data_IF_814573048336
#
_entry.id   IF_814573048336
#
_cell.length_a   1.000
_cell.length_b   1.000
_cell.length_c   1.000
_cell.angle_alpha   90.00
_cell.angle_beta   90.00
_cell.angle_gamma   90.00
#
_symmetry.space_group_name_H-M   'P 1'
#
loop_
_entity.id
_entity.type
_entity.pdbx_description
1 polymer ?
#
# COMPACT_ATOMS: atom_id res chain seq x y z
N UNK A 1 9.19 2.55 -17.31
CA UNK A 1 9.50 3.09 -16.00
C UNK A 1 8.22 3.20 -14.82
N UNK A 2 6.88 4.17 -15.00
CA UNK A 2 6.08 4.36 -13.89
C UNK A 2 5.81 3.04 -13.44
N UNK A 3 5.70 1.78 -13.92
CA UNK A 3 4.82 0.91 -13.47
C UNK A 3 5.79 0.22 -12.38
N UNK A 4 7.52 0.22 -12.52
CA UNK A 4 8.12 -0.30 -11.49
C UNK A 4 8.07 0.08 -10.22
N UNK A 5 7.98 1.71 -10.28
CA UNK A 5 7.69 2.37 -8.96
C UNK A 5 6.52 2.29 -8.55
N UNK A 6 5.50 2.03 -9.13
CA UNK A 6 4.30 1.81 -8.98
C UNK A 6 4.26 0.51 -7.57
N UNK A 7 5.57 -0.69 -8.19
CA UNK A 7 5.44 -1.80 -7.95
C UNK A 7 6.52 -1.66 -6.04
N UNK A 8 7.04 -0.98 -6.67
CA UNK A 8 7.78 -0.43 -5.37
C UNK A 8 7.08 -0.15 -4.28
N UNK A 9 6.39 1.22 -4.60
CA UNK A 9 5.41 1.51 -3.63
C UNK A 9 4.49 0.68 -3.12
N UNK A 10 3.91 -0.28 -3.63
CA UNK A 10 2.99 -1.41 -3.02
C UNK A 10 3.91 -2.77 -2.26
N UNK A 11 4.48 -2.71 -2.53
CA UNK A 11 6.17 -3.35 -1.80
C UNK A 11 6.34 -2.74 -0.69
N UNK A 12 6.50 -1.67 -0.36
CA UNK A 12 6.54 -0.56 0.47
C UNK A 12 5.22 -0.66 1.94
N UNK A 13 4.36 -0.32 0.76
CA UNK A 13 3.25 -0.28 1.99
C UNK A 13 2.53 -1.95 2.25
N UNK A 14 2.96 -2.85 1.90
CA UNK A 14 3.11 -4.27 2.49
C UNK A 14 3.56 -4.18 3.79
N UNK A 15 4.98 -4.30 3.39
CA UNK A 15 5.53 -4.41 4.50
C UNK A 15 5.52 -3.74 5.65
N UNK A 16 4.83 -2.26 5.54
CA UNK A 16 4.60 -1.68 6.96
C UNK A 16 3.01 -1.91 7.18
N UNK A 17 2.38 -2.52 5.96
CA UNK A 17 1.03 -3.54 6.61
C UNK A 17 1.34 -4.58 7.67
N UNK A 18 2.13 -5.40 6.79
CA UNK A 18 2.70 -6.51 7.47
C UNK A 18 3.25 -6.30 9.28
N UNK A 19 4.00 -4.94 8.93
CA UNK A 19 4.75 -4.24 10.51
C UNK A 19 3.44 -3.43 11.92
N UNK A 20 2.37 -3.25 10.92
CA UNK A 20 1.09 -2.59 12.07
C UNK A 20 0.63 -4.44 12.23
N UNK A 21 0.18 -4.86 11.40
CA UNK A 21 -0.29 -6.21 11.67
C UNK A 21 -0.15 -7.61 12.61
N UNK A 22 1.42 -7.59 12.52
CA UNK A 22 2.15 -8.29 13.19
C UNK A 22 2.15 -8.01 14.89
N UNK A 23 2.58 -6.84 15.38
CA UNK A 23 2.43 -6.41 16.69
C UNK A 23 1.92 -5.54 17.25
N UNK A 24 0.77 -4.41 16.54
CA UNK A 24 0.58 -3.28 16.66
C UNK A 24 -0.99 -3.58 17.02
N UNK A 25 -1.86 -4.78 16.16
CA UNK A 25 -3.13 -4.52 16.12
C UNK A 25 -3.64 -5.28 17.18
N UNK A 26 -4.51 -4.80 18.11
CA UNK A 26 -5.22 -5.58 19.25
C UNK A 26 -6.55 -6.81 18.63
N UNK A 27 -6.48 -6.52 17.38
CA UNK A 27 -7.53 -7.59 16.78
C UNK A 27 -7.31 -7.63 15.42
N UNK A 28 -7.71 -9.17 15.00
CA UNK A 28 -7.77 -8.83 13.42
C UNK A 28 -8.17 -7.53 12.26
N UNK A 29 -9.85 -7.15 12.93
CA UNK A 29 -10.05 -6.18 12.35
C UNK A 29 -9.59 -4.68 12.47
N UNK A 30 -8.82 -4.58 13.31
CA UNK A 30 -8.15 -3.23 13.23
C UNK A 30 -6.87 -3.60 12.82
N UNK A 31 -6.65 -4.83 12.55
CA UNK A 31 -5.01 -4.90 11.49
C UNK A 31 -5.40 -4.45 10.29
N UNK A 32 -6.85 -5.39 9.38
CA UNK A 32 -7.35 -4.98 8.47
C UNK A 32 -7.84 -3.78 8.16
N UNK A 33 -8.18 -2.77 9.10
CA UNK A 33 -8.08 -1.08 9.15
C UNK A 33 -7.04 -0.98 8.95
N UNK A 34 -6.22 -1.11 9.43
CA UNK A 34 -4.28 -0.38 9.68
C UNK A 34 -3.86 -0.91 8.67
N UNK A 35 -3.91 -1.89 7.69
CA UNK A 35 -3.58 -2.13 6.78
C UNK A 35 -4.13 -1.31 5.38
N UNK A 36 -5.62 -1.41 5.45
CA UNK A 36 -6.36 -0.63 4.39
C UNK A 36 -5.91 0.49 4.06
N UNK A 37 -5.87 1.46 5.42
CA UNK A 37 -5.62 2.93 5.83
C UNK A 37 -3.60 2.70 5.42
N UNK A 38 -2.99 2.15 5.43
CA UNK A 38 -1.58 2.34 5.08
C UNK A 38 -1.57 2.41 3.73
N UNK A 39 -2.19 1.56 2.92
CA UNK A 39 -2.31 1.16 1.19
C UNK A 39 -2.98 2.85 0.84
N UNK A 40 -3.96 2.97 1.38
CA UNK A 40 -4.64 4.38 0.93
C UNK A 40 -3.70 5.52 1.01
N UNK A 41 -2.90 5.75 1.84
CA UNK A 41 -2.23 6.45 2.26
C UNK A 41 -0.67 6.60 1.32
N UNK A 42 -0.20 5.51 1.38
CA UNK A 42 0.51 4.86 0.66
C UNK A 42 0.39 5.30 -1.36
N UNK A 43 -0.46 4.90 -1.52
CA UNK A 43 -1.31 4.63 -2.89
C UNK A 43 -1.49 6.83 -3.02
N UNK A 44 -1.94 7.71 -2.24
CA UNK A 44 -1.93 8.97 -2.52
C UNK A 44 -0.53 9.30 -2.74
N UNK A 45 0.22 9.11 -1.44
CA UNK A 45 2.09 9.24 -1.34
C UNK A 45 2.27 8.86 -2.83
N UNK A 46 1.81 8.30 -3.22
CA UNK A 46 2.53 7.46 -4.72
C UNK A 46 2.25 8.69 -5.88
N UNK A 47 0.94 8.62 -5.86
CA UNK A 47 0.27 9.56 -7.09
C UNK A 47 0.86 11.16 -6.59
N UNK A 48 1.05 11.64 -5.43
CA UNK A 48 1.32 12.80 -5.00
C UNK A 48 2.79 13.34 -5.53
N UNK A 49 3.38 12.36 -5.78
CA UNK A 49 5.09 12.54 -5.86
C UNK A 49 4.76 11.92 -7.39
N UNK A 50 4.68 11.15 -8.05
CA UNK A 50 4.14 11.56 -9.69
C UNK A 50 4.33 11.84 -10.22
N UNK A 51 2.63 13.28 -9.98
CA UNK A 51 2.34 14.11 -9.98
C UNK A 51 3.55 15.14 -10.22
N UNK A 52 4.61 15.23 -8.95
CA UNK A 52 5.56 16.29 -8.62
C UNK A 52 6.48 15.94 -9.58
N UNK A 53 6.80 14.58 -10.14
CA UNK A 53 7.41 14.68 -11.00
C UNK A 53 7.27 15.06 -12.40
N UNK A 54 6.04 14.70 -12.75
CA UNK A 54 5.53 15.29 -14.07
C UNK A 54 4.97 16.55 -14.34
N UNK A 55 5.09 17.44 -12.99
CA UNK A 55 5.39 18.83 -13.15
C UNK A 55 6.94 19.63 -13.42
N UNK A 56 7.78 18.59 -12.55
CA UNK A 56 8.94 19.07 -13.33
C UNK A 56 9.93 18.50 -14.18
N UNK A 57 9.21 17.75 -14.96
CA UNK A 57 9.72 17.00 -15.77
C UNK A 57 8.82 16.57 -16.94
N UNK A 58 8.41 18.41 -18.03
CA UNK A 58 7.32 18.12 -18.78
C UNK A 58 7.42 17.15 -20.38
N UNK A 59 6.88 16.04 -20.21
CA UNK A 59 6.33 15.17 -21.55
C UNK A 59 6.95 14.18 -20.97
N UNK A 60 8.07 13.76 -19.71
CA UNK A 60 8.09 12.01 -18.86
C UNK A 60 6.72 10.71 -18.75
N UNK A 61 5.62 11.60 -18.36
CA UNK A 61 5.13 11.18 -18.14
C UNK A 61 3.28 11.57 -18.74
N UNK A 62 2.26 10.75 -19.67
CA UNK A 62 1.50 10.66 -20.24
C UNK A 62 -0.16 10.70 -19.00
N UNK A 63 -0.63 11.67 -19.09
CA UNK A 63 -1.20 12.10 -18.04
C UNK A 63 -2.51 10.84 -17.77
N UNK A 64 -2.80 10.60 -18.73
CA UNK A 64 -3.95 9.64 -19.14
C UNK A 64 -3.63 7.83 -18.50
N UNK A 65 -2.15 7.95 -18.70
CA UNK A 65 -1.79 6.27 -17.90
C UNK A 65 -1.62 6.55 -16.45
N UNK A 66 -0.87 7.82 -16.15
CA UNK A 66 -1.14 8.18 -15.03
C UNK A 66 -2.30 7.68 -14.06
N UNK A 67 -3.26 8.45 -14.45
CA UNK A 67 -5.12 8.39 -13.81
C UNK A 67 -5.40 7.01 -13.80
N UNK A 68 -4.97 6.07 -14.68
CA UNK A 68 -5.24 4.91 -14.85
C UNK A 68 -4.23 3.60 -13.90
N UNK A 69 -3.01 4.05 -13.84
CA UNK A 69 -2.09 3.41 -12.76
C UNK A 69 -2.89 3.67 -11.44
N UNK A 70 -2.87 5.02 -11.01
CA UNK A 70 -3.32 5.24 -9.67
C UNK A 70 -5.09 4.74 -9.37
N UNK A 71 -5.69 4.49 -10.50
CA UNK A 71 -7.14 4.11 -10.12
C UNK A 71 -6.86 2.80 -9.49
N UNK A 72 -5.90 1.80 -10.36
CA UNK A 72 -5.44 0.27 -10.24
C UNK A 72 -4.84 0.50 -8.84
N UNK A 73 -4.05 1.53 -8.38
CA UNK A 73 -3.19 1.38 -7.25
C UNK A 73 -3.97 1.77 -5.69
N UNK A 74 -4.70 2.28 -6.40
CA UNK A 74 -5.72 3.13 -4.70
C UNK A 74 -6.66 1.67 -4.65
N UNK A 75 -7.05 1.08 -5.75
CA UNK A 75 -8.04 -0.36 -5.41
C UNK A 75 -6.73 -1.77 -4.57
N UNK A 76 -6.24 -1.59 -5.71
CA UNK A 76 -5.04 -3.58 -5.34
C UNK A 76 -4.29 -2.73 -4.02
N UNK A 77 -3.37 -1.66 -3.76
CA UNK A 77 -2.81 -1.26 -2.67
C UNK A 77 -3.63 -1.41 -1.31
N UNK A 78 -4.58 -0.92 -1.11
CA UNK A 78 -5.55 -0.96 0.33
C UNK A 78 -5.56 -2.68 0.36
N UNK A 79 -6.11 -3.03 -0.07
CA UNK A 79 -7.01 -4.65 -0.64
C UNK A 79 -5.89 -5.62 0.01
N UNK A 80 -4.59 -5.82 -0.97
CA UNK A 80 -3.24 -6.11 -0.57
C UNK A 80 -2.84 -6.09 0.95
N UNK A 81 -2.93 -4.82 1.45
CA UNK A 81 -2.68 -4.64 2.51
C UNK A 81 -3.24 -4.79 3.62
N UNK A 82 -4.75 -4.68 3.26
CA UNK A 82 -5.47 -5.47 4.36
C UNK A 82 -5.65 -6.88 4.31
N UNK A 83 -4.96 -7.65 3.44
CA UNK A 83 -4.90 -8.61 3.43
C UNK A 83 -3.66 -9.03 4.23
N UNK A 84 -2.64 -8.98 4.07
CA UNK A 84 -0.98 -8.38 4.72
C UNK A 84 -0.95 -8.27 6.06
N UNK A 85 -2.15 -7.09 6.04
CA UNK A 85 -2.35 -6.71 7.65
C UNK A 85 -3.21 -8.22 8.84
N UNK A 86 -4.00 -8.74 8.03
CA UNK A 86 -4.87 -9.31 8.80
C UNK A 86 -4.10 -10.60 8.63
N UNK A 87 -3.61 -11.50 7.73
CA UNK A 87 -2.55 -12.77 7.96
C UNK A 87 -1.31 -12.26 8.47
N UNK A 88 -0.85 -11.56 8.83
CA UNK A 88 0.51 -11.02 9.62
C UNK A 88 -0.34 -11.23 11.15
N UNK A 89 -1.83 -10.84 11.46
CA UNK A 89 -1.88 -10.65 12.56
C UNK A 89 -2.16 -12.23 13.19
N UNK A 90 -3.22 -12.88 12.33
CA UNK A 90 -3.09 -14.03 12.67
C UNK A 90 -2.11 -15.06 12.85
N UNK A 91 -1.27 -14.86 12.29
CA UNK A 91 0.53 -15.64 12.24
C UNK A 91 1.15 -15.16 13.83
N UNK A 92 0.31 -14.31 14.33
CA UNK A 92 1.15 -13.29 15.45
C UNK A 92 0.57 -14.14 16.57
N UNK A 93 -0.57 -14.29 16.62
CA UNK A 93 -1.81 -14.78 17.44
C UNK A 93 -1.07 -16.29 17.40
N UNK A 94 -1.42 -17.12 16.18
CA UNK A 94 -1.07 -18.33 16.41
C UNK A 94 0.17 -18.77 16.48
N UNK A 95 1.20 -17.97 16.91
CA UNK A 95 2.39 -18.34 16.91
C UNK A 95 2.93 -17.90 19.22
N UNK A 96 2.09 -17.10 19.48
CA UNK A 96 1.28 -16.99 20.96
C UNK A 96 0.81 -18.54 21.97
N UNK A 97 0.22 -19.22 21.01
CA UNK A 97 -0.27 -20.41 21.55
C UNK A 97 0.48 -21.56 21.21
N UNK A 98 1.92 -21.73 21.08
CA UNK A 98 2.59 -22.99 21.07
C UNK A 98 3.64 -22.11 22.26
#
# INVERSE_FOLDING_TARGET
MESITAFVACGAAFALSYYFGYDRAPSTFVALILGAVSGIGFSVVFFAVTVAVAIMLPGTFDARSLGVNFARLLVLAPLGAAVIAALAHRHAVARMHF
#
